data_IF_585312443208
#
_entry.id   IF_585312443208
#
_cell.length_a   1.000
_cell.length_b   1.000
_cell.length_c   1.000
_cell.angle_alpha   90.00
_cell.angle_beta   90.00
_cell.angle_gamma   90.00
#
_symmetry.space_group_name_H-M   'P 1'
#
loop_
_entity.id
_entity.type
_entity.pdbx_description
1 polymer ?
#
# COMPACT_ATOMS: atom_id res chain seq x y z
N UNK A 1 18.02 -9.40 9.23
CA UNK A 1 17.33 -9.61 9.21
C UNK A 1 16.65 -10.15 7.60
N UNK A 2 16.06 -11.73 7.71
CA UNK A 2 15.76 -12.13 6.62
C UNK A 2 14.05 -11.64 6.04
N UNK A 3 13.52 -11.33 5.71
CA UNK A 3 12.40 -11.24 5.19
C UNK A 3 11.73 -11.82 3.68
N UNK A 4 11.04 -12.46 3.98
CA UNK A 4 9.95 -13.71 2.63
C UNK A 4 8.60 -12.58 2.54
N UNK A 5 8.70 -13.13 1.23
CA UNK A 5 6.79 -12.13 1.05
C UNK A 5 6.45 -14.02 0.64
N UNK A 6 4.58 -13.56 0.33
CA UNK A 6 3.73 -14.06 0.33
C UNK A 6 2.48 -13.98 -0.34
N UNK A 7 1.68 -14.65 -1.12
CA UNK A 7 0.49 -14.22 -0.58
C UNK A 7 -0.58 -14.23 0.33
N UNK A 8 -1.21 -13.05 0.56
CA UNK A 8 -2.46 -12.68 1.43
C UNK A 8 -3.49 -14.25 1.33
N UNK A 9 -3.75 -14.37 2.71
CA UNK A 9 -4.32 -15.64 2.78
C UNK A 9 -5.71 -15.08 3.60
N UNK A 10 -6.70 -15.62 3.63
CA UNK A 10 -8.04 -15.11 4.68
C UNK A 10 -7.83 -14.72 6.08
N UNK A 11 -7.05 -16.10 7.08
CA UNK A 11 -5.89 -15.80 7.96
C UNK A 11 -5.58 -14.91 8.20
N UNK A 12 -4.80 -14.19 7.79
CA UNK A 12 -3.80 -13.47 7.77
C UNK A 12 -4.90 -11.67 7.95
N UNK A 13 -5.85 -11.21 7.76
CA UNK A 13 -6.64 -9.99 7.93
C UNK A 13 -6.24 -9.47 9.47
N UNK A 14 -6.64 -10.53 10.24
CA UNK A 14 -6.71 -9.76 11.71
C UNK A 14 -5.53 -8.92 12.08
N UNK A 15 -4.31 -9.47 11.61
CA UNK A 15 -2.80 -9.05 11.95
C UNK A 15 -2.59 -8.18 11.18
N UNK A 16 -2.94 -8.19 9.91
CA UNK A 16 -2.81 -6.83 9.00
C UNK A 16 -3.77 -5.58 9.70
N UNK A 17 -4.87 -5.96 10.29
CA UNK A 17 -5.56 -5.03 10.45
C UNK A 17 -4.97 -4.39 12.05
N UNK A 18 -4.45 -5.05 12.75
CA UNK A 18 -3.97 -4.69 14.06
C UNK A 18 -2.47 -3.56 13.24
N UNK A 19 -2.37 -4.22 12.64
CA UNK A 19 -0.75 -3.38 12.08
C UNK A 19 -1.51 -1.82 11.19
N UNK A 20 -2.32 -2.17 10.64
CA UNK A 20 -2.42 -0.83 9.94
C UNK A 20 -3.34 -0.19 11.27
N UNK A 21 -4.04 -0.42 12.00
CA UNK A 21 -4.44 0.72 13.18
C UNK A 21 -3.53 1.33 13.68
N UNK A 22 -2.36 0.34 13.93
CA UNK A 22 -0.71 1.02 15.21
C UNK A 22 -0.53 2.58 13.56
N UNK A 23 -0.78 2.08 12.72
CA UNK A 23 -0.09 2.96 11.37
C UNK A 23 -1.26 4.55 11.80
N UNK A 24 -2.51 3.99 11.93
CA UNK A 24 -3.22 4.93 11.67
C UNK A 24 -3.50 5.80 13.00
N UNK A 25 -3.24 5.07 14.01
CA UNK A 25 -3.24 5.44 15.68
C UNK A 25 -2.22 7.10 15.74
N UNK A 26 -0.74 6.50 15.37
CA UNK A 26 -0.06 7.39 14.90
C UNK A 26 -0.09 8.51 14.43
N UNK A 27 -0.70 8.36 12.97
CA UNK A 27 -1.33 9.27 12.29
C UNK A 27 -0.23 9.65 11.12
N UNK A 28 -0.32 10.64 10.56
CA UNK A 28 0.66 11.49 9.06
C UNK A 28 0.79 10.93 8.17
N UNK A 29 0.76 9.51 7.95
CA UNK A 29 1.05 8.40 7.03
C UNK A 29 0.28 8.31 5.83
N UNK A 30 -0.83 7.82 6.22
CA UNK A 30 -2.18 7.10 5.49
C UNK A 30 -2.95 8.28 5.78
N UNK A 31 -4.33 8.38 4.42
CA UNK A 31 -5.35 8.85 4.46
C UNK A 31 -6.33 8.21 5.06
N UNK A 32 -5.94 6.84 5.58
CA UNK A 32 -7.08 6.22 6.67
C UNK A 32 -6.77 6.91 8.04
N UNK A 33 -8.16 7.18 8.60
CA UNK A 33 -7.80 7.70 9.97
C UNK A 33 -9.27 7.43 10.88
N UNK A 34 -9.80 6.78 10.26
CA UNK A 34 -10.99 5.74 10.73
C UNK A 34 -10.13 3.95 11.40
N UNK A 35 -9.69 3.52 12.46
CA UNK A 35 -9.89 2.19 12.59
C UNK A 35 -9.82 1.43 11.62
N UNK A 36 -9.74 0.30 11.33
CA UNK A 36 -10.41 -1.04 10.21
C UNK A 36 -10.27 -2.28 11.10
N UNK A 37 -11.32 -3.32 10.68
CA UNK A 37 -11.35 -4.58 11.10
C UNK A 37 -10.46 -5.05 10.51
N UNK A 38 -10.44 -6.76 10.69
CA UNK A 38 -10.14 -7.68 9.31
C UNK A 38 -11.47 -7.82 8.38
N UNK A 39 -12.74 -7.64 8.66
CA UNK A 39 -13.71 -7.48 7.93
C UNK A 39 -13.32 -6.55 7.10
N UNK A 40 -12.88 -5.22 7.47
CA UNK A 40 -13.28 -4.53 6.38
C UNK A 40 -12.28 -4.23 5.22
N UNK A 41 -11.07 -5.11 5.84
CA UNK A 41 -9.54 -5.40 4.90
C UNK A 41 -10.12 -6.84 3.94
N UNK A 42 -10.91 -7.89 4.44
CA UNK A 42 -11.24 -8.45 3.54
C UNK A 42 -12.20 -8.22 2.67
N UNK A 43 -12.88 -6.91 2.91
CA UNK A 43 -13.90 -6.29 1.89
C UNK A 43 -13.10 -5.62 0.62
N UNK A 44 -12.02 -5.37 1.05
CA UNK A 44 -11.04 -4.45 0.25
C UNK A 44 -10.29 -5.76 -0.48
N UNK A 45 -9.84 -6.34 0.07
CA UNK A 45 -9.21 -7.62 -0.94
C UNK A 45 -10.15 -8.15 -1.86
N UNK A 46 -11.71 -8.84 -1.76
CA UNK A 46 -12.51 -8.98 -2.54
C UNK A 46 -13.36 -7.93 -3.60
N UNK A 47 -13.04 -6.67 -3.26
CA UNK A 47 -13.48 -5.72 -4.56
C UNK A 47 -12.59 -5.47 -5.15
N UNK A 48 -11.37 -6.01 -5.49
CA UNK A 48 -10.09 -5.59 -6.33
C UNK A 48 -10.19 -6.95 -7.16
N UNK A 49 -10.66 -7.91 -6.65
CA UNK A 49 -10.81 -9.32 -7.33
C UNK A 49 -11.53 -9.09 -8.65
N UNK A 50 -10.76 -10.21 -9.80
CA UNK A 50 -9.93 -10.74 -10.28
C UNK A 50 -8.74 -9.92 -10.53
N UNK A 51 -8.52 -8.36 -10.39
CA UNK A 51 -7.37 -7.64 -10.54
C UNK A 51 -7.05 -7.09 -9.79
N UNK A 52 -6.59 -7.42 -8.50
CA UNK A 52 -5.83 -7.56 -7.83
C UNK A 52 -4.76 -8.59 -7.49
N UNK A 53 -3.69 -7.90 -6.54
CA UNK A 53 -2.95 -9.26 -5.82
C UNK A 53 -2.32 -8.41 -4.89
N UNK A 54 -2.24 -9.12 -3.35
CA UNK A 54 -2.04 -9.05 -1.84
C UNK A 54 -1.20 -9.84 -1.53
N UNK A 55 0.36 -9.27 -0.76
CA UNK A 55 1.18 -9.65 -0.30
C UNK A 55 1.67 -9.36 0.80
N UNK A 56 1.83 -10.20 1.64
CA UNK A 56 2.52 -10.27 3.36
C UNK A 56 4.04 -10.10 2.98
N UNK A 57 4.77 -9.68 3.90
CA UNK A 57 6.26 -9.63 4.34
C UNK A 57 6.21 -10.17 5.78
N UNK A 58 6.96 -10.86 5.70
CA UNK A 58 7.17 -11.77 7.11
C UNK A 58 8.33 -11.95 7.68
N UNK A 59 8.98 -11.64 8.64
CA UNK A 59 10.55 -12.04 9.18
C UNK A 59 10.25 -13.47 9.55
N UNK A 60 11.99 -13.62 10.04
CA UNK A 60 12.12 -15.09 10.47
C UNK A 60 11.71 -15.73 11.67
N UNK A 61 10.58 -15.40 12.21
CA UNK A 61 10.01 -15.26 13.03
C UNK A 61 8.63 -15.83 12.64
N UNK A 62 8.29 -15.59 11.52
CA UNK A 62 7.04 -15.60 10.67
C UNK A 62 6.18 -14.38 11.65
N UNK A 63 6.43 -13.46 11.92
CA UNK A 63 5.61 -11.80 12.09
C UNK A 63 5.45 -10.92 10.63
N UNK A 64 3.89 -10.64 10.91
CA UNK A 64 4.09 -9.58 9.54
C UNK A 64 4.40 -8.78 10.25
N UNK A 65 5.47 -7.93 8.99
CA UNK A 65 6.16 -7.01 9.14
C UNK A 65 5.75 -5.56 8.14
N UNK A 66 4.82 -5.89 7.37
CA UNK A 66 3.86 -5.18 6.22
C UNK A 66 2.89 -6.01 5.45
N UNK A 67 2.21 -5.11 4.49
CA UNK A 67 1.87 -5.30 3.11
C UNK A 67 1.52 -4.82 1.85
N UNK A 68 1.30 -4.96 1.29
CA UNK A 68 1.39 -4.23 -0.34
C UNK A 68 0.26 -5.14 -0.83
N UNK A 69 -0.97 -3.98 -2.23
CA UNK A 69 -1.76 -4.69 -2.28
C UNK A 69 -1.84 -3.73 -4.00
N UNK A 70 -2.09 -4.31 -4.62
CA UNK A 70 -2.79 -3.19 -6.40
C UNK A 70 -3.42 -4.20 -6.35
N UNK A 71 -4.49 -2.84 -7.04
CA UNK A 71 -6.05 -3.13 -7.36
C UNK A 71 -6.33 -2.05 -8.82
N UNK A 72 -7.46 -3.14 -9.45
CA UNK A 72 -7.83 -1.32 -10.63
C UNK A 72 -9.12 -0.89 -9.48
N UNK A 73 -8.40 0.30 -9.92
CA UNK A 73 -9.53 1.74 -9.53
C UNK A 73 -10.47 2.32 -10.79
N UNK A 74 -11.61 2.29 -10.40
CA UNK A 74 -12.40 3.16 -11.31
C UNK A 74 -11.86 4.43 -11.34
N UNK A 75 -11.49 5.01 -11.03
CA UNK A 75 -11.15 6.67 -11.07
C UNK A 75 -10.03 6.52 -12.35
N UNK A 76 -9.43 5.47 -12.10
CA UNK A 76 -7.83 5.33 -12.92
C UNK A 76 -8.06 4.78 -14.27
N UNK A 77 -7.55 4.70 -15.57
CA UNK A 77 -7.86 4.20 -16.61
C UNK A 77 -7.17 2.40 -16.62
N UNK A 78 -8.33 1.24 -16.77
CA UNK A 78 -8.32 0.44 -16.88
C UNK A 78 -6.81 -0.39 -16.48
N UNK A 79 -5.75 -0.11 -17.34
CA UNK A 79 -4.29 -0.72 -17.41
C UNK A 79 -3.45 -0.21 -16.30
N UNK A 80 -3.77 0.94 -15.40
CA UNK A 80 -3.37 1.42 -14.37
C UNK A 80 -3.64 0.62 -12.82
N UNK A 81 -2.53 0.35 -12.25
CA UNK A 81 -2.77 -0.26 -10.46
C UNK A 81 -2.83 0.94 -10.28
N UNK A 82 -3.53 0.72 -9.02
CA UNK A 82 -3.36 1.43 -7.87
C UNK A 82 -2.67 0.31 -7.19
N UNK A 83 -1.72 1.54 -6.08
CA UNK A 83 -0.76 0.31 -5.25
C UNK A 83 -1.36 0.77 -3.50
N UNK A 84 -1.21 0.43 -2.72
CA UNK A 84 -1.08 0.45 -1.23
C UNK A 84 0.02 -0.27 -0.70
N UNK A 85 0.80 0.74 0.50
CA UNK A 85 1.68 0.05 0.76
C UNK A 85 1.66 0.15 2.38
N UNK A 86 1.93 -0.88 3.24
CA UNK A 86 1.86 -0.10 4.80
C UNK A 86 3.02 -1.48 5.62
N UNK A 87 3.56 -0.76 6.31
CA UNK A 87 4.83 -1.42 6.92
C UNK A 87 4.88 -1.30 8.50
N UNK A 88 5.35 -2.13 9.09
CA UNK A 88 5.24 -2.45 10.53
C UNK A 88 6.24 -0.76 11.12
N UNK A 89 5.28 -0.52 11.95
CA UNK A 89 5.77 0.88 12.60
C UNK A 89 7.31 0.38 13.46
N UNK A 90 7.90 1.13 13.29
CA UNK A 90 9.72 0.56 13.89
C UNK A 90 10.47 0.27 13.03
N UNK A 91 9.49 -0.67 12.22
CA UNK A 91 10.21 -1.73 11.02
C UNK A 91 10.93 -1.16 9.64
N UNK A 92 11.04 0.33 9.35
CA UNK A 92 12.18 0.49 8.47
C UNK A 92 13.60 0.71 8.50
N UNK A 93 14.07 0.64 7.45
CA UNK A 93 15.06 0.08 6.78
C UNK A 93 15.59 -0.94 6.48
N UNK A 94 14.59 -1.91 7.02
CA UNK A 94 14.58 -3.53 6.54
C UNK A 94 14.58 -4.11 5.56
N UNK A 95 14.44 -3.03 4.06
CA UNK A 95 14.00 -3.07 3.12
C UNK A 95 12.82 -4.57 2.56
N UNK A 96 11.74 -4.09 3.89
CA UNK A 96 10.16 -4.02 3.69
C UNK A 96 9.79 -4.28 2.73
N UNK A 97 9.54 -3.05 2.16
CA UNK A 97 8.41 -2.49 0.67
C UNK A 97 9.31 -2.51 -0.12
N UNK A 98 10.55 -3.11 -0.62
CA UNK A 98 11.32 -3.17 -1.88
C UNK A 98 10.91 -4.88 -2.06
N UNK A 99 11.26 -5.53 -0.78
CA UNK A 99 10.98 -7.21 -1.53
C UNK A 99 9.35 -7.32 -1.51
N UNK A 100 8.49 -6.58 -1.31
CA UNK A 100 7.17 -6.66 -1.57
C UNK A 100 6.58 -6.23 -3.18
N UNK A 101 7.72 -4.75 -2.46
CA UNK A 101 7.75 -4.11 -4.62
C UNK A 101 7.99 -4.89 -5.18
N UNK A 102 8.87 -6.03 -5.43
CA UNK A 102 9.45 -6.80 -6.42
C UNK A 102 8.14 -7.87 -6.74
N UNK A 103 7.68 -8.50 -6.24
CA UNK A 103 6.23 -9.39 -5.80
C UNK A 103 5.01 -8.73 -6.65
N UNK A 104 4.95 -7.94 -6.04
CA UNK A 104 3.68 -6.94 -6.31
C UNK A 104 4.11 -6.42 -8.20
N UNK A 105 5.12 -5.66 -8.37
CA UNK A 105 4.70 -5.23 -9.65
C UNK A 105 5.24 -6.73 -10.98
N UNK A 106 5.80 -8.08 -10.31
CA UNK A 106 5.45 -9.08 -11.42
C UNK A 106 4.51 -9.38 -11.12
N UNK A 107 3.46 -9.54 -10.25
CA UNK A 107 1.93 -9.23 -10.38
C UNK A 107 1.55 -8.81 -11.24
N UNK A 108 1.59 -7.47 -10.63
CA UNK A 108 0.54 -6.47 -11.91
C UNK A 108 1.25 -6.47 -13.22
N UNK A 109 2.39 -7.10 -13.94
CA UNK A 109 2.67 -7.42 -15.47
C UNK A 109 2.02 -8.71 -15.45
N UNK A 110 1.73 -9.60 -14.74
CA UNK A 110 1.04 -10.67 -15.09
C UNK A 110 -0.76 -10.28 -15.15
N UNK A 111 -1.36 -9.62 -14.76
CA UNK A 111 -2.67 -9.02 -14.85
C UNK A 111 -2.58 -8.52 -15.82
N UNK A 112 -2.13 -7.82 -16.11
CA UNK A 112 -1.52 -7.09 -18.16
C UNK A 112 -1.89 -5.53 -17.19
N UNK A 113 -1.41 -5.05 -15.91
CA UNK A 113 -1.70 -4.03 -16.18
C UNK A 113 0.14 -3.20 -16.82
N UNK A 114 -0.49 -2.05 -17.13
CA UNK A 114 0.91 -1.08 -17.69
C UNK A 114 1.63 -0.19 -16.78
N UNK A 115 1.37 0.12 -15.68
CA UNK A 115 1.69 1.05 -15.22
C UNK A 115 1.39 0.84 -13.81
N UNK A 116 1.82 1.58 -12.88
CA UNK A 116 1.40 1.77 -11.13
C UNK A 116 1.50 3.10 -10.81
N UNK A 117 0.52 3.26 -10.19
CA UNK A 117 -0.05 4.41 -9.58
C UNK A 117 -0.08 4.61 -7.98
N UNK A 118 0.73 5.70 -7.13
CA UNK A 118 0.71 5.80 -5.81
C UNK A 118 0.15 7.45 -5.61
N UNK A 119 -0.88 7.33 -4.56
CA UNK A 119 -0.99 8.57 -4.29
C UNK A 119 -0.57 8.83 -2.59
N UNK A 120 0.03 9.31 -2.24
CA UNK A 120 0.82 9.54 -1.12
C UNK A 120 0.71 10.93 -0.11
N UNK A 121 -0.01 11.03 0.78
CA UNK A 121 -0.13 12.46 1.12
C UNK A 121 1.46 13.54 1.35
N UNK A 122 0.91 14.56 1.07
CA UNK A 122 2.28 15.31 1.17
C UNK A 122 3.29 15.55 1.96
N UNK A 123 2.20 15.32 3.20
CA UNK A 123 3.11 15.36 4.44
C UNK A 123 3.89 13.78 4.72
N UNK A 124 3.86 12.86 4.36
CA UNK A 124 4.14 11.61 4.58
C UNK A 124 5.76 11.71 3.50
N UNK A 125 6.92 11.86 4.20
CA UNK A 125 8.01 11.84 3.65
C UNK A 125 8.93 10.92 3.75
N UNK A 126 8.55 9.92 4.33
CA UNK A 126 9.28 8.72 3.94
C UNK A 126 8.50 7.78 2.95
N UNK A 127 7.09 8.04 2.71
CA UNK A 127 6.33 6.79 1.58
C UNK A 127 6.62 8.11 0.52
N UNK A 128 6.76 9.37 -0.03
CA UNK A 128 7.12 9.94 -0.79
C UNK A 128 8.87 9.46 -1.27
N UNK A 129 9.33 9.73 -0.51
CA UNK A 129 10.49 8.80 -1.01
C UNK A 129 11.04 7.22 -0.97
N UNK A 130 9.98 6.82 -0.60
CA UNK A 130 9.77 4.97 -0.48
C UNK A 130 9.31 4.96 -2.06
N UNK A 131 8.96 5.58 -2.67
CA UNK A 131 7.91 5.33 -4.23
C UNK A 131 8.82 5.95 -5.18
N UNK A 132 9.84 6.73 -4.24
CA UNK A 132 10.38 7.72 -5.68
C UNK A 132 11.74 7.07 -5.90
N UNK A 133 12.13 5.71 -4.82
CA UNK A 133 13.40 5.05 -4.67
C UNK A 133 12.90 4.05 -5.96
N UNK A 134 11.79 3.54 -5.61
CA UNK A 134 11.34 2.63 -6.43
C UNK A 134 11.24 3.11 -8.39
N UNK A 135 11.34 4.30 -8.18
CA UNK A 135 11.15 4.82 -9.56
C UNK A 135 10.04 5.36 -10.42
N UNK A 136 8.88 5.42 -9.49
CA UNK A 136 7.58 6.28 -9.60
C UNK A 136 8.15 7.82 -9.57
N UNK A 137 7.54 8.46 -10.62
CA UNK A 137 7.26 9.90 -10.60
C UNK A 137 6.49 10.61 -10.60
N UNK A 138 6.29 12.17 -10.09
CA UNK A 138 5.50 12.50 -10.08
C UNK A 138 4.98 13.29 -11.34
N UNK A 139 3.49 13.14 -11.16
CA UNK A 139 2.47 13.36 -12.36
C UNK A 139 1.42 14.28 -11.97
N UNK A 140 1.16 14.42 -10.83
CA UNK A 140 -0.19 15.70 -10.57
C UNK A 140 0.36 15.62 -8.52
N UNK A 141 -0.60 16.48 -8.63
CA UNK A 141 -0.89 16.73 -7.11
C UNK A 141 -2.56 17.14 -6.87
N UNK A 142 -3.02 16.36 -5.97
CA UNK A 142 -4.24 16.76 -4.98
C UNK A 142 -4.39 17.81 -4.20
N UNK A 143 -5.24 18.72 -4.19
CA UNK A 143 -5.11 20.05 -3.31
C UNK A 143 -6.14 20.01 -2.16
N UNK A 144 -6.40 20.29 -0.87
CA UNK A 144 -7.12 20.57 -0.07
C UNK A 144 -8.06 19.15 0.32
N UNK A 145 -7.35 17.86 0.22
CA UNK A 145 -8.44 17.01 0.60
C UNK A 145 -8.46 16.64 1.97
N UNK A 146 -10.33 16.81 2.24
CA UNK A 146 -10.95 16.71 3.53
C UNK A 146 -10.77 14.68 3.64
N UNK A 147 -9.90 14.28 4.86
CA UNK A 147 -9.97 13.09 5.87
C UNK A 147 -11.02 12.78 6.30
N UNK A 148 -11.73 11.52 6.56
CA UNK A 148 -12.40 10.87 6.77
C UNK A 148 -12.39 12.31 8.59
N UNK A 149 -11.41 12.15 9.62
CA UNK A 149 -11.62 12.97 10.80
C UNK A 149 -11.72 14.43 10.72
N UNK A 150 -11.63 14.82 9.37
CA UNK A 150 -11.60 16.45 9.00
C UNK A 150 -10.43 17.25 8.83
N UNK A 151 -9.34 16.47 9.02
CA UNK A 151 -8.26 16.75 8.26
C UNK A 151 -7.95 17.05 6.93
N UNK A 152 -7.59 18.26 6.48
CA UNK A 152 -7.64 19.09 5.16
C UNK A 152 -5.93 18.52 4.73
N UNK A 153 -5.54 17.66 3.51
CA UNK A 153 -4.11 17.76 3.40
C UNK A 153 -4.07 17.20 1.77
N UNK A 154 -2.87 17.82 1.30
CA UNK A 154 -2.43 17.46 0.21
C UNK A 154 -2.06 16.24 -0.32
N UNK A 155 -2.14 15.38 -1.41
CA UNK A 155 -1.62 14.62 -1.96
C UNK A 155 -0.65 14.50 -3.38
N UNK A 156 0.19 13.89 -3.28
CA UNK A 156 1.41 13.41 -4.81
C UNK A 156 1.11 12.66 -4.95
N UNK A 157 0.46 12.54 -6.62
CA UNK A 157 0.37 11.37 -7.31
C UNK A 157 1.57 10.88 -8.01
N UNK A 158 2.18 9.33 -7.69
CA UNK A 158 3.50 8.95 -8.11
C UNK A 158 2.64 8.08 -9.32
N UNK A 159 3.98 8.02 -10.79
CA UNK A 159 3.80 7.05 -11.40
C UNK A 159 4.67 5.90 -11.92
N UNK A 160 4.80 4.50 -12.17
CA UNK A 160 6.10 3.92 -12.88
C UNK A 160 5.42 3.24 -14.22
N UNK A 161 5.38 3.30 -15.06
CA UNK A 161 5.43 2.67 -16.95
C UNK A 161 6.29 1.21 -16.16
N UNK A 162 5.61 0.14 -16.65
CA UNK A 162 6.11 -0.69 -15.85
C UNK A 162 6.84 -1.79 -17.79
#
# INVERSE_FOLDING_TARGET
MEVITRPVKATDFTVMAELLNEIIEIGGTTAHTTPVTAETLQEWYERGQPMAAWFLALDEMGQVMGFQFIEQNSKLPPETADIATFARVGATGRGIGQKLFIVTRAAAVTLGFTSITAVIRADNIGGLAYYTRLGLQDIDRIEGRELANGLVVDQVVKRLEL
#
